data_IF_672810867704
#
_entry.id   IF_672810867704
#
_cell.length_a   1.000
_cell.length_b   1.000
_cell.length_c   1.000
_cell.angle_alpha   90.00
_cell.angle_beta   90.00
_cell.angle_gamma   90.00
#
_symmetry.space_group_name_H-M   'P 1'
#
loop_
_entity.id
_entity.type
_entity.pdbx_description
1 polymer ?
#
# COMPACT_ATOMS: atom_id res chain seq x y z
N UNK A 1 20.62 -18.49 8.66
CA UNK A 1 19.37 -19.33 9.36
C UNK A 1 18.55 -19.25 9.09
N UNK A 2 17.98 -17.74 9.21
CA UNK A 2 16.67 -17.02 9.19
C UNK A 2 15.97 -17.97 7.71
N UNK A 3 16.31 -17.70 6.88
CA UNK A 3 16.01 -18.48 5.51
C UNK A 3 15.77 -19.85 5.37
N UNK A 4 16.25 -20.90 6.44
CA UNK A 4 16.34 -22.02 6.30
C UNK A 4 14.61 -22.28 7.22
N UNK A 5 14.71 -21.92 8.42
CA UNK A 5 13.77 -21.54 9.00
C UNK A 5 12.58 -20.97 8.69
N UNK A 6 12.32 -20.34 7.82
CA UNK A 6 11.62 -19.68 6.76
C UNK A 6 10.78 -21.01 5.83
N UNK A 7 12.09 -21.22 5.07
CA UNK A 7 11.79 -23.07 4.05
C UNK A 7 11.17 -23.67 5.42
N UNK A 8 11.35 -24.23 6.51
CA UNK A 8 11.26 -24.92 7.02
C UNK A 8 9.56 -24.62 7.38
N UNK A 9 9.17 -23.60 8.08
CA UNK A 9 7.90 -23.19 8.01
C UNK A 9 7.06 -23.25 6.70
N UNK A 10 7.79 -22.71 5.53
CA UNK A 10 6.61 -22.97 4.30
C UNK A 10 6.31 -25.10 4.00
N UNK A 11 7.46 -25.65 4.08
CA UNK A 11 7.07 -26.91 4.23
C UNK A 11 6.39 -27.43 5.13
N UNK A 12 6.20 -26.79 6.53
CA UNK A 12 4.95 -27.20 7.51
C UNK A 12 3.90 -26.81 7.23
N UNK A 13 3.78 -25.61 6.50
CA UNK A 13 2.66 -25.41 5.94
C UNK A 13 1.92 -26.12 5.07
N UNK A 14 2.99 -25.87 3.89
CA UNK A 14 2.12 -26.88 2.51
C UNK A 14 1.92 -28.57 3.29
N UNK A 15 2.19 -29.28 4.25
CA UNK A 15 1.89 -30.45 4.65
C UNK A 15 0.51 -30.57 5.66
N UNK A 16 -0.24 -29.26 5.82
CA UNK A 16 -1.26 -28.82 6.36
C UNK A 16 -2.74 -29.20 5.53
N UNK A 17 -3.28 -30.12 6.45
CA UNK A 17 -4.80 -30.24 5.72
C UNK A 17 -5.86 -29.13 5.72
N UNK A 18 -5.87 -28.67 4.01
CA UNK A 18 -6.93 -26.77 4.22
C UNK A 18 -8.08 -26.85 4.89
N UNK A 19 -8.53 -28.30 5.25
CA UNK A 19 -10.19 -28.76 5.36
C UNK A 19 -10.04 -28.57 6.95
N UNK A 20 -9.18 -29.37 7.70
CA UNK A 20 -9.03 -29.55 9.32
C UNK A 20 -8.42 -28.69 10.33
N UNK A 21 -6.98 -28.10 8.91
CA UNK A 21 -6.33 -26.98 10.02
C UNK A 21 -6.55 -25.46 11.01
N UNK A 22 -6.37 -25.40 11.94
CA UNK A 22 -6.32 -24.16 12.40
C UNK A 22 -5.78 -22.92 11.72
N UNK A 23 -6.14 -21.62 11.77
CA UNK A 23 -5.15 -20.64 10.94
C UNK A 23 -3.76 -20.39 12.09
N UNK A 24 -2.61 -20.25 11.00
CA UNK A 24 -0.91 -20.13 12.11
C UNK A 24 -1.07 -19.05 11.34
N UNK A 25 -0.55 -18.28 12.18
CA UNK A 25 0.14 -17.04 12.08
C UNK A 25 1.96 -16.87 11.98
N UNK A 26 2.41 -16.27 10.82
CA UNK A 26 3.64 -15.76 10.80
C UNK A 26 4.30 -14.70 10.57
N UNK A 27 4.52 -14.04 10.98
CA UNK A 27 4.78 -12.51 11.40
C UNK A 27 6.43 -12.59 10.86
N UNK A 28 7.28 -11.96 10.07
CA UNK A 28 8.44 -11.72 9.69
C UNK A 28 8.63 -10.31 9.95
N UNK A 29 9.63 -9.97 10.84
CA UNK A 29 10.32 -8.70 10.43
C UNK A 29 11.27 -8.62 9.60
N UNK A 30 11.64 -7.42 9.15
CA UNK A 30 13.18 -7.27 8.56
C UNK A 30 12.97 -7.99 7.26
N UNK A 31 11.58 -9.01 6.55
CA UNK A 31 11.49 -9.81 6.09
C UNK A 31 12.53 -9.91 4.80
N UNK A 32 13.06 -8.50 3.90
CA UNK A 32 14.27 -8.80 2.89
C UNK A 32 15.09 -9.39 2.84
N UNK A 33 15.50 -9.58 4.10
CA UNK A 33 17.03 -10.33 4.72
C UNK A 33 16.48 -11.95 4.78
N UNK A 34 15.29 -12.46 4.62
CA UNK A 34 14.99 -13.95 5.09
C UNK A 34 14.20 -14.21 3.70
N UNK A 35 13.69 -13.31 2.97
CA UNK A 35 13.39 -13.86 1.63
C UNK A 35 14.29 -14.76 0.72
N UNK A 36 13.31 -15.65 0.04
CA UNK A 36 14.04 -16.16 -1.17
C UNK A 36 13.15 -16.59 -2.77
N UNK A 37 14.09 -17.05 -3.87
CA UNK A 37 13.24 -16.48 -4.95
C UNK A 37 11.20 -17.17 -5.04
N UNK A 38 11.34 -18.40 -4.45
CA UNK A 38 9.79 -19.46 -4.30
C UNK A 38 9.12 -18.77 -3.36
N UNK A 39 9.39 -17.63 -2.50
CA UNK A 39 8.37 -17.27 -1.24
C UNK A 39 7.63 -16.19 -2.17
N UNK A 40 7.33 -16.05 -3.38
CA UNK A 40 6.49 -15.49 -4.44
C UNK A 40 4.85 -16.63 -4.31
N UNK A 41 5.47 -17.88 -4.85
CA UNK A 41 4.36 -18.85 -4.81
C UNK A 41 4.03 -19.16 -3.29
N UNK A 42 4.55 -18.70 -2.11
CA UNK A 42 4.41 -19.46 -0.90
C UNK A 42 3.15 -17.81 -0.58
N UNK A 43 3.43 -17.01 -0.27
CA UNK A 43 2.08 -15.68 -0.59
C UNK A 43 1.39 -16.45 -1.02
N UNK A 44 1.14 -16.63 -2.49
CA UNK A 44 -0.03 -16.90 -3.23
C UNK A 44 -0.95 -18.15 -2.59
N UNK A 45 0.05 -19.13 -2.45
CA UNK A 45 -0.84 -20.34 -1.79
C UNK A 45 -0.91 -20.83 -0.52
N UNK A 46 -0.36 -19.90 0.45
CA UNK A 46 -0.60 -19.80 1.78
C UNK A 46 -1.93 -19.66 2.85
N UNK A 47 -2.78 -18.66 1.92
CA UNK A 47 -4.38 -18.88 2.26
C UNK A 47 -4.94 -20.13 2.07
N UNK A 48 -4.55 -21.08 1.29
CA UNK A 48 -5.10 -22.04 1.02
C UNK A 48 -4.87 -23.47 2.25
N UNK A 49 -4.04 -23.02 2.55
CA UNK A 49 -3.29 -23.80 4.05
C UNK A 49 -3.47 -23.43 4.90
N UNK A 50 -5.02 -22.11 4.84
CA UNK A 50 -5.03 -21.43 6.78
C UNK A 50 -3.73 -20.97 7.48
N UNK A 51 -2.44 -20.34 6.58
CA UNK A 51 -1.57 -19.87 7.17
C UNK A 51 -1.92 -18.35 6.29
N UNK A 52 -1.62 -17.04 7.64
CA UNK A 52 -1.89 -15.72 7.70
C UNK A 52 -0.09 -15.22 7.03
N UNK A 53 0.06 -14.57 6.48
CA UNK A 53 1.58 -13.92 6.48
C UNK A 53 1.66 -12.30 6.63
N UNK A 54 2.25 -12.14 8.09
CA UNK A 54 2.28 -10.61 8.39
C UNK A 54 4.05 -10.29 8.02
N UNK A 55 4.55 -9.09 7.17
CA UNK A 55 5.97 -8.75 6.74
C UNK A 55 5.67 -7.61 7.49
N UNK A 56 7.25 -7.10 7.77
CA UNK A 56 7.76 -5.87 7.83
C UNK A 56 8.98 -5.50 7.38
N UNK A 57 8.90 -4.33 6.84
CA UNK A 57 10.49 -3.96 6.20
C UNK A 57 10.31 -2.38 6.41
N UNK A 58 11.73 -1.88 6.50
CA UNK A 58 12.39 -0.31 6.61
C UNK A 58 12.13 0.44 5.44
N UNK A 59 12.65 -0.25 4.20
CA UNK A 59 12.51 -0.01 2.52
C UNK A 59 11.86 -1.38 2.13
N UNK A 60 11.29 -0.98 0.75
CA UNK A 60 10.82 -2.17 0.20
C UNK A 60 11.78 -2.06 -0.80
N UNK A 61 12.41 -0.98 -1.43
CA UNK A 61 13.97 -1.28 -2.59
C UNK A 61 14.55 -1.99 -2.20
N UNK A 62 15.35 -2.42 -0.73
CA UNK A 62 15.66 -3.72 -0.94
C UNK A 62 15.25 -4.95 -1.81
N UNK A 63 14.10 -5.43 -1.73
CA UNK A 63 13.61 -6.04 -2.92
C UNK A 63 13.87 -6.35 -4.46
N UNK A 64 14.03 -4.63 -4.48
CA UNK A 64 14.49 -4.77 -5.93
C UNK A 64 15.91 -4.86 -6.23
N UNK A 65 16.54 -4.42 -5.71
CA UNK A 65 18.10 -4.67 -5.36
C UNK A 65 18.56 -6.16 -5.07
N UNK A 66 17.39 -7.07 -4.51
CA UNK A 66 17.92 -8.73 -4.49
C UNK A 66 17.38 -9.51 -5.69
N UNK A 67 16.37 -9.13 -5.98
CA UNK A 67 15.73 -9.82 -6.88
C UNK A 67 14.88 -8.87 -8.23
N UNK A 68 15.36 -7.76 -7.96
CA UNK A 68 14.72 -7.26 -9.63
C UNK A 68 12.99 -6.53 -9.00
N UNK A 69 12.76 -5.81 -9.67
CA UNK A 69 11.89 -4.53 -9.69
C UNK A 69 10.13 -5.43 -9.87
N UNK A 70 10.39 -6.46 -10.65
CA UNK A 70 9.19 -7.30 -11.01
C UNK A 70 8.80 -7.99 -9.98
N UNK A 71 9.78 -8.74 -9.23
CA UNK A 71 9.76 -9.66 -8.37
C UNK A 71 9.13 -8.79 -7.04
N UNK A 72 9.54 -7.69 -6.74
CA UNK A 72 9.04 -6.73 -5.69
C UNK A 72 7.69 -6.23 -5.85
N UNK A 73 7.51 -5.83 -6.98
CA UNK A 73 6.16 -5.64 -7.85
C UNK A 73 5.24 -7.07 -7.31
N UNK A 74 5.33 -8.04 -7.55
CA UNK A 74 4.53 -9.46 -7.30
C UNK A 74 4.41 -9.64 -5.94
N UNK A 75 5.55 -9.52 -4.94
CA UNK A 75 5.59 -9.76 -3.35
C UNK A 75 4.47 -8.64 -3.14
N UNK A 76 4.09 -7.05 -3.53
CA UNK A 76 3.64 -5.96 -2.68
C UNK A 76 1.82 -6.35 -3.60
N UNK A 77 2.07 -6.90 -4.33
CA UNK A 77 0.82 -7.42 -4.98
C UNK A 77 -0.31 -8.62 -4.17
N UNK A 78 0.81 -9.28 -4.05
CA UNK A 78 0.46 -10.96 -2.98
C UNK A 78 -0.29 -10.24 -1.71
N UNK A 79 0.85 -9.24 -0.83
CA UNK A 79 0.40 -8.65 0.23
C UNK A 79 -0.54 -7.61 -0.03
N UNK A 80 -2.11 -8.41 -0.11
CA UNK A 80 -3.41 -7.26 -0.11
C UNK A 80 -3.48 -6.17 0.73
N UNK A 81 -3.00 -6.39 2.61
CA UNK A 81 -3.64 -5.54 3.25
C UNK A 81 -2.02 -5.16 2.99
N UNK A 82 -2.03 -3.27 3.62
CA UNK A 82 -0.60 -2.69 3.27
C UNK A 82 -1.15 -1.73 4.74
N UNK A 83 0.21 -1.53 5.46
CA UNK A 83 0.01 -0.57 6.36
C UNK A 83 1.41 0.21 6.23
N UNK A 84 1.15 1.63 5.84
CA UNK A 84 2.71 2.24 5.52
C UNK A 84 2.69 3.37 6.53
N UNK A 85 3.78 3.87 7.37
CA UNK A 85 4.01 4.31 8.86
C UNK A 85 4.87 5.57 7.98
N UNK A 86 5.10 6.92 8.84
CA UNK A 86 5.60 8.06 8.50
C UNK A 86 7.28 7.30 8.25
N UNK A 87 7.98 8.57 7.93
CA UNK A 87 9.08 8.30 7.64
C UNK A 87 10.00 7.63 6.88
N UNK A 88 9.33 7.29 5.85
CA UNK A 88 10.01 6.63 4.54
C UNK A 88 10.51 7.25 3.67
N UNK A 89 11.32 6.51 3.20
CA UNK A 89 11.83 7.25 1.93
C UNK A 89 11.34 7.83 0.99
N UNK A 90 11.20 8.96 -0.06
CA UNK A 90 10.43 8.97 -1.32
C UNK A 90 9.98 8.62 -2.31
N UNK A 91 11.15 6.79 -2.61
CA UNK A 91 10.63 6.22 -3.78
C UNK A 91 9.89 5.42 -3.11
N UNK A 92 9.77 4.77 -1.52
CA UNK A 92 8.74 4.21 -1.26
C UNK A 92 7.13 5.13 -1.40
N UNK A 93 7.58 6.37 -0.73
CA UNK A 93 6.82 6.97 0.01
C UNK A 93 5.51 7.29 -1.58
N UNK A 94 6.48 7.42 -3.18
CA UNK A 94 5.56 6.93 -4.53
C UNK A 94 4.84 5.91 -4.83
N UNK A 95 6.24 4.96 -4.84
CA UNK A 95 5.48 4.04 -4.83
C UNK A 95 4.01 3.17 -4.37
N UNK A 96 4.32 3.39 -3.00
CA UNK A 96 3.19 3.12 -1.60
C UNK A 96 1.75 3.82 -2.38
N UNK A 97 2.14 5.47 -2.30
CA UNK A 97 0.86 6.76 -3.24
C UNK A 97 0.34 5.99 -3.75
N UNK A 98 1.07 5.62 -5.31
CA UNK A 98 0.52 4.68 -6.15
C UNK A 98 -0.64 3.11 -5.82
N UNK A 99 0.12 2.31 -4.79
CA UNK A 99 -0.74 1.42 -4.79
C UNK A 99 -1.33 1.39 -3.60
N UNK A 100 -1.64 2.36 -2.56
CA UNK A 100 -2.76 2.88 -1.97
C UNK A 100 -4.10 2.79 -2.41
N UNK A 101 -3.76 3.91 -4.14
CA UNK A 101 -4.56 3.98 -4.70
C UNK A 101 -5.13 5.40 -5.58
N UNK A 102 -5.80 5.74 -5.79
CA UNK A 102 -6.47 7.05 -7.07
C UNK A 102 -7.49 7.23 -6.71
N UNK A 103 -8.01 8.46 -6.85
CA UNK A 103 -9.64 9.16 -6.53
C UNK A 103 -9.58 10.05 -8.19
N UNK A 104 -11.00 9.81 -8.80
CA UNK A 104 -11.41 10.74 -9.47
C UNK A 104 -11.95 12.19 -8.79
N UNK A 105 -10.90 13.87 -9.01
CA UNK A 105 -11.45 14.60 -8.40
C UNK A 105 -11.93 15.66 -10.04
N UNK A 106 -13.08 16.38 -9.81
CA UNK A 106 -13.19 17.42 -10.89
C UNK A 106 -12.82 18.72 -10.48
N UNK A 107 -12.32 19.33 -10.89
CA UNK A 107 -11.49 20.94 -11.11
C UNK A 107 -12.49 21.41 -11.60
N UNK A 108 -13.06 22.62 -11.38
CA UNK A 108 -13.78 23.65 -11.69
C UNK A 108 -12.96 24.57 -12.43
N UNK A 109 -12.63 24.32 -13.38
CA UNK A 109 -12.03 25.82 -14.02
C UNK A 109 -12.83 26.70 -14.14
N UNK A 110 -12.74 27.84 -13.50
CA UNK A 110 -13.56 29.31 -14.05
C UNK A 110 -12.26 30.10 -14.62
N UNK A 111 -12.69 30.19 -16.42
CA UNK A 111 -12.02 30.79 -16.95
C UNK A 111 -13.09 32.06 -17.00
N UNK A 112 -12.02 33.07 -16.30
CA UNK A 112 -12.25 34.94 -16.13
C UNK A 112 -11.77 35.05 -17.57
N UNK A 113 -12.64 35.27 -19.18
CA UNK A 113 -11.75 35.57 -19.98
C UNK A 113 -11.36 37.17 -19.40
N UNK A 114 -10.74 37.68 -19.30
CA UNK A 114 -10.90 39.53 -19.11
C UNK A 114 -11.40 40.32 -21.35
N UNK A 115 -12.30 40.81 -21.24
CA UNK A 115 -12.92 41.31 -22.34
C UNK A 115 -12.14 42.24 -22.53
N UNK A 116 -11.34 42.57 -23.50
CA UNK A 116 -10.88 43.70 -23.80
C UNK A 116 -11.02 45.15 -23.78
N UNK A 117 -10.70 46.06 -22.81
CA UNK A 117 -11.65 47.30 -22.91
C UNK A 117 -12.29 48.55 -24.03
N UNK A 118 -12.33 48.14 -25.27
CA UNK A 118 -12.95 48.44 -26.87
C UNK A 118 -14.04 48.29 -26.97
N UNK A 119 -14.77 47.02 -26.16
CA UNK A 119 -16.38 46.32 -27.01
C UNK A 119 -17.54 47.36 -25.69
N UNK A 120 -18.50 47.92 -26.78
CA UNK A 120 -19.65 48.51 -25.87
C UNK A 120 -20.61 47.86 -24.99
N UNK A 121 -20.16 46.92 -24.77
CA UNK A 121 -21.09 45.71 -24.06
C UNK A 121 -20.44 44.59 -23.86
N UNK A 122 -20.25 44.21 -22.38
CA UNK A 122 -19.79 43.23 -21.80
C UNK A 122 -20.61 42.19 -21.49
N UNK A 123 -20.48 41.07 -22.37
CA UNK A 123 -21.11 39.43 -22.65
C UNK A 123 -19.90 38.91 -21.37
N UNK A 124 -20.77 38.80 -20.28
CA UNK A 124 -19.91 37.75 -18.90
C UNK A 124 -20.54 36.28 -19.78
N UNK A 125 -19.57 35.96 -20.34
CA UNK A 125 -19.77 34.32 -20.81
C UNK A 125 -18.65 33.43 -19.24
N UNK A 126 -19.33 33.60 -18.35
CA UNK A 126 -18.95 32.54 -17.46
C UNK A 126 -19.03 30.84 -17.74
N UNK A 127 -17.97 30.07 -18.12
CA UNK A 127 -18.36 29.02 -18.75
C UNK A 127 -17.36 27.94 -17.19
N UNK A 128 -18.14 27.27 -16.60
CA UNK A 128 -17.32 26.11 -16.16
C UNK A 128 -17.00 25.65 -16.45
N UNK A 129 -15.61 25.20 -17.40
CA UNK A 129 -15.29 23.97 -17.96
C UNK A 129 -14.92 22.91 -16.58
N UNK A 130 -15.62 21.52 -16.59
CA UNK A 130 -15.17 20.06 -15.52
C UNK A 130 -13.89 19.86 -16.11
N UNK A 131 -12.74 19.98 -15.81
CA UNK A 131 -11.71 18.93 -16.17
C UNK A 131 -11.38 17.67 -15.30
N UNK A 132 -11.67 16.32 -15.45
CA UNK A 132 -12.22 15.36 -14.47
C UNK A 132 -10.50 15.25 -14.84
N UNK A 133 -10.07 15.07 -13.12
CA UNK A 133 -8.70 14.61 -13.20
C UNK A 133 -8.22 13.69 -11.72
N UNK A 134 -7.41 12.97 -12.15
CA UNK A 134 -7.57 11.65 -11.52
C UNK A 134 -6.00 12.08 -10.50
N UNK A 135 -6.61 11.70 -9.22
CA UNK A 135 -5.21 12.12 -8.14
C UNK A 135 -5.41 11.32 -7.04
N UNK A 136 -4.13 10.96 -6.43
CA UNK A 136 -3.84 9.73 -5.57
C UNK A 136 -4.41 10.19 -4.09
N UNK A 137 -5.15 9.48 -3.66
CA UNK A 137 -5.93 9.39 -2.48
C UNK A 137 -4.91 10.29 -0.64
N UNK A 138 -3.59 9.64 -1.24
CA UNK A 138 -2.60 9.78 -0.31
C UNK A 138 -1.51 10.01 -1.12
N UNK A 139 -0.56 11.60 -1.05
CA UNK A 139 0.20 12.08 -1.88
C UNK A 139 1.32 11.47 -1.47
N UNK A 140 2.45 11.31 -1.79
CA UNK A 140 4.06 11.32 -1.23
C UNK A 140 4.25 11.87 0.02
N UNK A 141 4.43 13.12 -0.15
CA UNK A 141 4.63 14.18 1.15
C UNK A 141 3.47 13.59 2.44
N UNK A 142 2.59 13.32 2.09
CA UNK A 142 1.30 12.80 3.24
C UNK A 142 1.58 11.58 3.82
N UNK A 143 2.58 10.92 3.13
CA UNK A 143 3.06 9.58 3.63
C UNK A 143 4.27 9.43 4.17
N UNK A 144 5.43 10.86 3.54
CA UNK A 144 6.44 10.90 4.45
C UNK A 144 6.31 11.63 5.69
N UNK A 145 5.26 12.82 5.81
CA UNK A 145 5.25 13.15 7.04
C UNK A 145 3.78 13.01 8.15
N UNK A 146 3.73 11.56 8.02
CA UNK A 146 2.94 10.99 9.14
C UNK A 146 3.34 11.51 10.19
N UNK A 147 2.15 11.62 11.56
CA UNK A 147 2.91 12.16 13.22
C UNK A 147 2.90 10.72 13.29
N UNK A 148 4.37 10.72 14.68
CA UNK A 148 4.57 9.44 15.02
C UNK A 148 3.25 8.31 15.28
N UNK A 149 3.52 7.12 15.13
CA UNK A 149 2.45 5.99 15.23
C UNK A 149 1.06 6.18 14.27
N UNK A 150 1.30 7.01 13.61
CA UNK A 150 0.20 7.07 12.58
C UNK A 150 0.68 6.29 11.42
N UNK A 151 -0.49 5.33 10.50
CA UNK A 151 -0.17 5.10 9.63
C UNK A 151 -1.49 4.54 9.13
N UNK A 152 -0.90 5.05 7.47
CA UNK A 152 -2.05 4.86 6.28
C UNK A 152 -2.49 3.63 6.09
N UNK A 153 -3.33 2.70 6.13
CA UNK A 153 -4.07 1.81 5.99
C UNK A 153 -5.15 1.08 4.90
N UNK A 154 -4.57 0.53 3.71
CA UNK A 154 -5.53 -0.37 2.67
C UNK A 154 -5.56 -2.00 3.04
N UNK A 155 -6.70 -1.78 3.27
CA UNK A 155 -7.78 -3.22 3.94
C UNK A 155 -8.70 -3.75 2.83
N UNK A 156 -9.00 -5.58 2.98
CA UNK A 156 -9.54 -5.75 1.61
C UNK A 156 -10.56 -6.57 2.61
N UNK A 157 -11.53 -6.21 2.67
CA UNK A 157 -12.96 -7.31 3.80
C UNK A 157 -13.78 -7.66 2.08
N UNK A 158 -13.80 -9.27 2.84
CA UNK A 158 -14.95 -9.65 1.88
C UNK A 158 -14.27 -10.10 0.14
N UNK A 159 -13.18 -9.57 0.08
CA UNK A 159 -12.53 -9.66 -1.23
C UNK A 159 -13.08 -8.39 -1.65
N UNK A 160 -13.49 -7.36 -1.28
CA UNK A 160 -13.35 -5.73 -1.67
C UNK A 160 -12.66 -4.61 -1.12
N UNK A 161 -12.24 -4.19 -1.70
CA UNK A 161 -11.13 -3.25 -1.13
C UNK A 161 -11.64 -2.22 -0.03
N UNK A 162 -11.25 -2.04 1.10
CA UNK A 162 -12.05 -1.07 1.63
C UNK A 162 -10.97 0.54 1.16
N UNK A 163 -11.86 1.93 0.96
CA UNK A 163 -11.31 2.74 0.63
C UNK A 163 -9.71 3.47 2.12
N UNK A 164 -8.85 3.61 1.63
CA UNK A 164 -7.49 3.71 2.61
C UNK A 164 -7.85 5.14 3.75
N UNK A 165 -7.67 4.70 4.42
CA UNK A 165 -7.79 5.41 5.88
C UNK A 165 -6.26 5.66 6.39
N UNK A 166 -5.72 6.62 7.31
CA UNK A 166 -5.10 6.95 7.96
C UNK A 166 -5.47 6.58 9.77
N UNK A 167 -4.64 6.01 10.38
CA UNK A 167 -5.46 5.65 11.29
C UNK A 167 -3.98 5.41 12.60
N UNK A 168 -4.33 6.10 14.26
CA UNK A 168 -3.59 6.33 15.03
C UNK A 168 -3.45 4.55 15.63
N UNK A 169 -1.75 4.35 15.65
CA UNK A 169 -1.84 2.72 16.30
C UNK A 169 -1.45 3.04 17.75
N UNK A 170 -2.48 2.76 18.55
CA UNK A 170 -1.96 2.62 20.02
C UNK A 170 -0.64 2.33 20.45
N UNK A 171 -0.28 2.47 21.41
CA UNK A 171 0.49 1.82 22.23
C UNK A 171 0.27 0.68 22.80
N UNK A 172 0.74 -0.27 22.73
CA UNK A 172 0.79 -1.55 23.91
C UNK A 172 1.07 -1.13 25.15
N UNK A 173 -0.15 -1.17 26.34
CA UNK A 173 0.43 -0.26 27.66
C UNK A 173 1.62 -2.01 28.05
N UNK A 174 2.54 -1.58 28.93
CA UNK A 174 3.38 -2.21 29.46
C UNK A 174 2.53 -3.32 30.06
N UNK A 175 2.15 -4.31 30.16
CA UNK A 175 2.11 -5.27 31.52
C UNK A 175 2.88 -4.76 32.37
N UNK A 176 2.21 -4.14 33.38
CA UNK A 176 2.72 -4.59 35.24
C UNK A 176 3.31 -5.84 35.32
#
# INVERSE_FOLDING_TARGET
LGKFVLLSLQNAVYRRTPLTSTFAHIIIDEFPDYIYLPFKEFISQARKYKAIITVAAQTVAQLADKYGEMYMHTLLTGFRHKMVYGDISYCDAQLFSKLLGEEDSYEEGKNEQTVSPLQEEPVMRSGSSYQQKTDVILTPNKLIFQEPFQAAVKIVVNNKPIPVRQIDANFVPKAE
#
